data_IF_455788359223
#
_entry.id   IF_455788359223
#
_cell.length_a   1.000
_cell.length_b   1.000
_cell.length_c   1.000
_cell.angle_alpha   90.00
_cell.angle_beta   90.00
_cell.angle_gamma   90.00
#
_symmetry.space_group_name_H-M   'P 1'
#
loop_
_entity.id
_entity.type
_entity.pdbx_description
1 polymer ?
#
# COMPACT_ATOMS: atom_id res chain seq x y z
N UNK A 1 35.40 44.58 30.80
CA UNK A 1 35.21 44.11 29.20
C UNK A 1 34.63 42.58 29.50
N UNK A 2 33.84 42.14 28.41
CA UNK A 2 32.82 41.26 28.67
C UNK A 2 33.36 40.39 28.07
N UNK A 3 33.34 39.02 27.92
CA UNK A 3 34.18 37.63 26.50
C UNK A 3 32.76 37.49 26.51
N UNK A 4 32.03 38.31 25.49
CA UNK A 4 30.38 37.92 25.51
C UNK A 4 30.44 38.04 23.46
N UNK A 5 31.78 37.53 23.07
CA UNK A 5 31.99 37.78 21.38
C UNK A 5 32.15 37.00 20.62
N UNK A 6 32.33 35.35 20.97
CA UNK A 6 32.65 34.21 20.09
C UNK A 6 31.90 33.39 20.56
N UNK A 7 30.56 33.10 20.07
CA UNK A 7 29.91 31.92 19.86
C UNK A 7 28.39 31.92 18.47
N UNK A 8 29.35 32.22 17.38
CA UNK A 8 28.39 32.16 16.23
C UNK A 8 28.96 31.25 15.16
N UNK A 9 29.63 30.29 15.49
CA UNK A 9 30.06 29.32 14.62
C UNK A 9 29.58 27.90 15.32
N UNK A 10 28.55 27.28 15.81
CA UNK A 10 27.92 26.55 16.09
C UNK A 10 27.64 25.79 14.58
N UNK A 11 28.45 25.24 13.49
CA UNK A 11 28.48 24.38 12.90
C UNK A 11 27.36 23.59 13.53
N UNK A 12 26.01 23.96 12.64
CA UNK A 12 24.95 22.80 12.44
C UNK A 12 25.67 21.25 12.21
N UNK A 13 25.66 20.49 13.26
CA UNK A 13 26.18 19.34 13.04
C UNK A 13 24.82 18.95 11.93
N UNK A 14 25.32 18.56 11.31
CA UNK A 14 24.55 17.87 9.75
C UNK A 14 23.71 16.21 10.77
N UNK A 15 22.69 16.44 10.93
CA UNK A 15 22.15 15.30 12.04
C UNK A 15 20.85 15.48 10.79
N UNK A 16 21.57 14.25 9.76
CA UNK A 16 20.64 13.89 8.73
C UNK A 16 20.54 12.42 8.48
N UNK A 17 20.53 11.85 9.54
CA UNK A 17 20.68 10.30 9.15
C UNK A 17 19.09 9.71 9.59
N UNK A 18 18.98 8.85 8.65
CA UNK A 18 17.59 7.70 8.44
C UNK A 18 17.88 6.69 8.23
N UNK A 19 16.94 5.95 8.87
CA UNK A 19 16.90 4.80 8.11
C UNK A 19 16.04 4.10 7.33
N UNK A 20 16.20 3.45 6.45
CA UNK A 20 15.56 3.26 5.27
C UNK A 20 15.68 1.64 5.19
N UNK A 21 14.20 0.64 5.37
CA UNK A 21 14.14 -0.60 4.98
C UNK A 21 13.76 -0.51 3.26
N UNK A 22 14.13 -1.38 2.93
CA UNK A 22 13.87 -1.59 0.96
C UNK A 22 13.54 -3.12 1.11
N UNK A 23 12.60 -3.88 0.29
CA UNK A 23 12.57 -4.66 -0.21
C UNK A 23 14.08 -5.46 -0.53
N UNK A 24 14.37 -6.27 -0.58
CA UNK A 24 15.71 -7.09 -1.34
C UNK A 24 15.82 -7.65 -2.10
N UNK A 25 14.68 -7.97 -2.22
CA UNK A 25 14.30 -8.81 -3.28
C UNK A 25 12.70 -8.50 -4.14
N UNK A 26 12.84 -8.19 -5.88
CA UNK A 26 11.33 -7.79 -6.52
C UNK A 26 12.04 -8.70 -7.38
N UNK A 27 10.57 -9.51 -7.66
CA UNK A 27 10.89 -10.56 -8.55
C UNK A 27 9.38 -10.39 -8.81
N UNK A 28 8.65 -9.89 -10.22
CA UNK A 28 7.76 -9.74 -11.20
C UNK A 28 7.22 -10.40 -12.46
N UNK A 29 6.91 -11.61 -12.85
CA UNK A 29 7.12 -12.00 -14.02
C UNK A 29 6.00 -13.26 -14.52
N UNK A 30 5.79 -14.03 -15.36
CA UNK A 30 4.98 -15.10 -15.97
C UNK A 30 5.92 -16.36 -14.88
N UNK A 31 5.27 -16.38 -14.20
CA UNK A 31 5.18 -18.12 -13.10
C UNK A 31 6.18 -17.59 -12.12
N UNK A 32 6.81 -16.58 -11.99
CA UNK A 32 7.92 -16.16 -10.87
C UNK A 32 7.62 -17.04 -9.68
N UNK A 33 6.37 -17.31 -9.28
CA UNK A 33 6.12 -18.20 -8.23
C UNK A 33 7.09 -19.64 -7.80
N UNK A 34 7.43 -20.10 -8.98
CA UNK A 34 9.00 -21.22 -8.79
C UNK A 34 9.79 -20.42 -8.38
N UNK A 35 10.31 -19.64 -8.17
CA UNK A 35 11.61 -18.87 -7.35
C UNK A 35 11.64 -18.55 -6.20
N UNK A 36 10.49 -18.94 -5.64
CA UNK A 36 10.31 -19.18 -4.25
C UNK A 36 11.25 -19.47 -2.92
N UNK A 37 11.68 -20.88 -3.99
CA UNK A 37 13.01 -21.61 -2.70
C UNK A 37 13.86 -20.77 -3.06
N UNK A 38 14.23 -20.37 -4.38
CA UNK A 38 15.72 -19.78 -4.62
C UNK A 38 15.63 -18.61 -4.04
N UNK A 39 14.20 -17.52 -3.63
CA UNK A 39 14.72 -16.40 -3.14
C UNK A 39 15.07 -16.90 -1.69
N UNK A 40 14.24 -17.65 -1.19
CA UNK A 40 14.11 -18.27 0.47
C UNK A 40 15.23 -18.35 0.71
N UNK A 41 16.02 -19.26 -0.15
CA UNK A 41 17.52 -19.59 0.08
C UNK A 41 18.56 -18.67 0.35
N UNK A 42 18.25 -17.67 -1.12
CA UNK A 42 19.17 -16.24 -0.94
C UNK A 42 19.29 -15.55 0.12
N UNK A 43 17.94 -15.40 0.70
CA UNK A 43 17.42 -14.45 1.88
C UNK A 43 17.91 -15.05 3.58
N UNK A 44 18.15 -16.36 3.33
CA UNK A 44 18.66 -17.56 4.50
C UNK A 44 17.82 -17.12 5.67
N UNK A 45 16.73 -17.00 5.71
CA UNK A 45 15.66 -16.42 6.73
C UNK A 45 15.77 -17.58 7.93
N UNK A 46 16.20 -18.93 7.68
CA UNK A 46 16.40 -20.12 8.40
C UNK A 46 15.62 -21.09 8.00
N UNK A 47 15.37 -22.23 8.97
CA UNK A 47 14.88 -23.78 8.19
C UNK A 47 13.01 -23.78 8.08
N UNK A 48 12.49 -22.90 9.21
CA UNK A 48 10.82 -22.91 9.44
C UNK A 48 10.62 -21.87 8.87
N UNK A 49 9.18 -22.16 7.90
CA UNK A 49 8.34 -20.93 7.47
C UNK A 49 6.65 -20.85 7.91
N UNK A 50 6.16 -19.84 8.20
CA UNK A 50 4.57 -19.79 8.33
C UNK A 50 4.23 -19.47 7.34
N UNK A 51 3.05 -20.22 6.62
CA UNK A 51 2.48 -19.33 5.13
C UNK A 51 0.93 -19.06 5.54
N UNK A 52 0.90 -18.06 5.33
CA UNK A 52 -0.21 -17.31 5.84
C UNK A 52 -0.79 -16.93 4.41
N UNK A 53 -2.24 -17.61 4.27
CA UNK A 53 -2.98 -17.48 3.14
C UNK A 53 -4.47 -16.91 3.91
N UNK A 54 -5.55 -16.70 2.38
CA UNK A 54 -7.04 -16.75 2.47
C UNK A 54 -7.29 -18.15 1.87
N UNK A 55 -9.12 -18.65 2.49
CA UNK A 55 -10.02 -19.46 2.14
C UNK A 55 -9.29 -19.77 0.40
N UNK A 56 -9.67 -18.75 -0.88
CA UNK A 56 -9.48 -18.84 -1.84
C UNK A 56 -7.99 -18.68 -2.42
N UNK A 57 -7.05 -17.92 -2.06
CA UNK A 57 -5.74 -17.79 -2.35
C UNK A 57 -5.06 -19.03 -1.87
N UNK A 58 -5.44 -19.70 -1.10
CA UNK A 58 -4.70 -20.89 -0.41
C UNK A 58 -5.26 -21.55 -2.05
N UNK A 59 -6.07 -21.93 -2.56
CA UNK A 59 -6.11 -22.93 -3.66
C UNK A 59 -5.49 -22.02 -5.27
N UNK A 60 -5.66 -20.49 -5.18
CA UNK A 60 -4.86 -20.52 -5.98
C UNK A 60 -3.41 -20.18 -6.30
N UNK A 61 -2.78 -20.04 -4.72
CA UNK A 61 -1.11 -19.93 -4.95
C UNK A 61 -0.76 -20.52 -3.55
N UNK A 62 -1.56 -20.30 -2.47
CA UNK A 62 -0.89 -21.23 -1.69
C UNK A 62 -0.68 -22.77 -1.20
N UNK A 63 -0.83 -23.72 -1.67
CA UNK A 63 -0.83 -24.82 -1.64
C UNK A 63 0.73 -25.10 -2.82
N UNK A 64 0.73 -23.91 -3.80
CA UNK A 64 1.90 -24.47 -4.71
C UNK A 64 3.07 -24.01 -4.13
N UNK A 65 2.45 -22.70 -3.36
CA UNK A 65 4.19 -22.26 -1.97
C UNK A 65 4.35 -23.36 -1.36
N UNK A 66 3.07 -23.87 -0.46
CA UNK A 66 3.52 -24.90 0.31
C UNK A 66 4.39 -26.39 -0.45
N UNK A 67 3.82 -26.68 -1.58
CA UNK A 67 4.10 -27.45 -1.92
C UNK A 67 6.10 -27.45 -2.60
N UNK A 68 5.82 -26.41 -2.55
CA UNK A 68 7.63 -25.68 -3.18
C UNK A 68 8.95 -25.78 -1.91
N UNK A 69 8.12 -25.64 -0.86
CA UNK A 69 9.27 -25.28 0.35
C UNK A 69 9.27 -26.77 1.01
N UNK A 70 8.01 -27.82 0.78
CA UNK A 70 8.13 -28.77 1.99
C UNK A 70 9.13 -29.42 1.95
N UNK A 71 9.86 -29.99 1.04
CA UNK A 71 11.02 -31.08 0.95
C UNK A 71 12.11 -30.14 1.53
N UNK A 72 12.16 -28.62 1.87
CA UNK A 72 13.47 -28.07 1.95
C UNK A 72 13.10 -27.24 3.61
N UNK A 73 12.34 -26.77 3.67
CA UNK A 73 11.54 -26.41 5.13
C UNK A 73 10.68 -26.50 6.04
N UNK A 74 10.34 -27.02 7.48
CA UNK A 74 9.78 -26.95 8.32
C UNK A 74 8.59 -25.88 8.19
N UNK A 75 7.60 -26.36 7.14
CA UNK A 75 6.51 -25.45 6.61
C UNK A 75 5.25 -25.30 7.63
N UNK A 76 4.71 -24.47 8.21
CA UNK A 76 3.58 -24.21 8.74
C UNK A 76 2.74 -23.66 7.91
N UNK A 77 1.36 -23.96 7.72
CA UNK A 77 0.35 -23.12 7.17
C UNK A 77 -0.90 -22.75 8.10
N UNK A 78 -1.21 -21.09 7.30
CA UNK A 78 -2.42 -20.57 8.42
C UNK A 78 -3.38 -20.33 8.10
N UNK A 79 -4.54 -20.09 7.40
CA UNK A 79 -5.77 -19.51 7.23
C UNK A 79 -6.15 -17.96 7.97
N UNK A 80 -6.17 -17.41 7.09
CA UNK A 80 -6.31 -16.02 7.48
C UNK A 80 -8.17 -15.30 6.87
N UNK A 81 -8.63 -16.29 7.13
CA UNK A 81 -10.27 -16.25 7.42
C UNK A 81 -10.91 -16.22 8.55
N UNK A 82 -12.75 -15.72 8.34
CA UNK A 82 -13.07 -15.55 9.09
C UNK A 82 -13.48 -13.92 9.29
N UNK A 83 -14.75 -13.42 10.34
CA UNK A 83 -15.03 -12.03 10.50
C UNK A 83 -14.25 -11.41 11.35
N UNK A 84 -13.71 -12.13 11.89
CA UNK A 84 -12.77 -11.08 12.94
C UNK A 84 -11.41 -10.77 12.82
N UNK A 85 -10.93 -9.74 12.35
CA UNK A 85 -9.74 -9.41 11.48
C UNK A 85 -9.00 -9.73 12.88
N UNK A 86 -9.20 -8.85 14.14
CA UNK A 86 -8.39 -8.65 14.97
C UNK A 86 -7.79 -9.84 15.55
N UNK A 87 -9.10 -10.61 16.06
CA UNK A 87 -8.55 -12.13 16.75
C UNK A 87 -7.84 -12.89 15.80
N UNK A 88 -7.67 -13.12 14.32
CA UNK A 88 -7.67 -13.37 12.96
C UNK A 88 -5.23 -12.99 13.38
N UNK A 89 -5.53 -11.67 13.32
CA UNK A 89 -3.79 -11.64 13.34
C UNK A 89 -3.28 -12.06 14.74
N UNK A 90 -3.75 -11.77 15.49
CA UNK A 90 -3.56 -12.47 17.16
C UNK A 90 -3.11 -13.43 16.76
N UNK A 91 -3.90 -14.52 16.39
CA UNK A 91 -3.87 -16.16 15.89
C UNK A 91 -2.68 -16.31 14.87
N UNK A 92 -2.51 -15.56 14.05
CA UNK A 92 -1.32 -15.62 13.14
C UNK A 92 0.05 -15.38 13.71
N UNK A 93 0.10 -14.26 14.37
CA UNK A 93 0.87 -13.39 15.22
C UNK A 93 1.54 -14.47 16.04
N UNK A 94 0.73 -15.19 16.93
CA UNK A 94 0.84 -16.40 17.81
C UNK A 94 1.29 -17.60 16.65
N UNK A 95 1.39 -17.78 15.77
CA UNK A 95 2.01 -18.65 14.43
C UNK A 95 3.21 -18.51 14.27
N UNK A 96 3.61 -16.74 14.48
CA UNK A 96 4.40 -16.09 13.44
C UNK A 96 5.48 -16.69 14.18
N UNK A 97 5.46 -16.30 15.48
CA UNK A 97 6.14 -16.50 16.53
C UNK A 97 7.06 -17.78 16.75
N UNK A 98 6.90 -18.75 16.17
CA UNK A 98 6.92 -19.91 16.22
C UNK A 98 7.91 -20.39 14.89
N UNK A 99 7.31 -19.48 13.82
CA UNK A 99 8.30 -19.49 12.59
C UNK A 99 9.70 -18.87 12.56
N UNK A 100 10.73 -19.24 11.80
CA UNK A 100 12.17 -18.12 11.72
C UNK A 100 11.48 -16.97 10.60
N UNK A 101 10.56 -17.53 9.76
CA UNK A 101 10.44 -16.10 8.89
C UNK A 101 8.15 -16.22 8.36
N UNK A 102 7.76 -15.42 7.14
CA UNK A 102 6.86 -15.56 7.11
C UNK A 102 6.07 -15.48 6.03
N UNK A 103 5.71 -16.24 4.94
CA UNK A 103 4.94 -15.57 3.80
C UNK A 103 3.53 -15.29 3.25
N UNK A 104 3.15 -14.62 3.16
CA UNK A 104 1.63 -13.98 3.33
C UNK A 104 1.33 -14.35 1.46
N UNK A 105 0.65 -15.21 1.57
CA UNK A 105 0.16 -15.80 0.16
C UNK A 105 -1.45 -15.09 -0.48
N UNK A 106 -1.39 -13.70 -1.34
CA UNK A 106 -2.72 -13.63 -1.20
C UNK A 106 -2.81 -12.19 -1.52
N UNK A 107 -4.70 -11.35 -1.27
CA UNK A 107 -4.80 -10.45 -1.67
C UNK A 107 -4.62 -9.34 -0.57
N UNK A 108 -4.86 -7.82 -0.79
CA UNK A 108 -4.59 -6.95 0.28
C UNK A 108 -4.82 -7.70 1.60
N UNK A 109 -5.61 -8.04 2.34
CA UNK A 109 -6.30 -8.60 3.28
C UNK A 109 -5.47 -9.72 3.97
N UNK A 110 -4.79 -10.05 3.19
CA UNK A 110 -3.85 -11.76 3.90
C UNK A 110 -2.93 -10.88 3.85
N UNK A 111 -2.30 -10.25 2.92
CA UNK A 111 -0.89 -9.70 2.92
C UNK A 111 -0.68 -8.64 4.19
N UNK A 112 -1.65 -7.90 4.87
CA UNK A 112 -1.64 -6.74 5.67
C UNK A 112 -1.34 -7.63 6.85
N UNK A 113 -2.34 -8.63 6.99
CA UNK A 113 -2.58 -10.24 8.24
C UNK A 113 -1.17 -10.65 8.66
N UNK A 114 -0.34 -10.79 7.25
CA UNK A 114 0.74 -11.35 7.26
C UNK A 114 1.66 -10.45 7.58
N UNK A 115 1.88 -9.43 7.48
CA UNK A 115 2.84 -8.41 7.70
C UNK A 115 2.85 -7.91 9.01
N UNK A 116 1.61 -7.48 9.79
CA UNK A 116 1.46 -7.42 10.73
C UNK A 116 2.08 -8.31 11.86
N UNK A 117 1.71 -9.56 11.84
CA UNK A 117 1.77 -10.99 12.41
C UNK A 117 2.82 -11.38 12.32
N UNK A 118 3.87 -10.54 11.50
CA UNK A 118 5.71 -10.77 11.08
C UNK A 118 6.34 -9.73 12.00
N UNK A 119 5.02 -8.73 11.55
CA UNK A 119 6.52 -7.13 12.70
C UNK A 119 6.03 -7.47 13.74
N UNK A 120 4.86 -8.15 14.56
CA UNK A 120 4.73 -7.85 15.90
C UNK A 120 5.16 -9.54 16.84
N UNK A 121 5.78 -10.34 15.57
CA UNK A 121 6.74 -11.55 16.16
C UNK A 121 8.29 -11.55 16.00
N UNK A 122 8.27 -10.23 15.63
CA UNK A 122 9.77 -10.28 15.13
C UNK A 122 10.48 -10.92 14.05
N UNK A 123 9.58 -11.11 12.75
CA UNK A 123 9.81 -11.99 11.63
C UNK A 123 10.00 -11.06 10.74
N UNK A 124 10.82 -11.75 9.60
CA UNK A 124 10.76 -11.20 8.38
C UNK A 124 9.54 -12.05 7.44
N UNK A 125 9.12 -11.04 6.26
CA UNK A 125 7.83 -11.11 6.22
C UNK A 125 8.22 -10.70 4.29
N UNK A 126 8.12 -12.16 3.63
CA UNK A 126 7.54 -12.13 1.90
C UNK A 126 6.41 -11.99 1.49
N UNK A 127 6.08 -10.98 0.98
CA UNK A 127 5.11 -10.78 0.09
C UNK A 127 4.87 -11.38 -1.23
N UNK A 128 3.95 -12.38 -1.10
CA UNK A 128 3.44 -13.27 -2.60
C UNK A 128 1.88 -12.98 -2.68
N UNK A 129 1.83 -11.23 -3.64
CA UNK A 129 0.26 -10.99 -3.92
C UNK A 129 -0.38 -11.49 -5.04
N UNK A 130 -1.55 -12.33 -4.83
CA UNK A 130 -2.52 -12.82 -5.42
C UNK A 130 -3.06 -11.51 -6.59
N UNK A 131 -3.24 -10.86 -6.29
CA UNK A 131 -3.72 -9.45 -6.83
C UNK A 131 -3.05 -8.03 -6.06
N UNK A 132 -2.87 -7.26 -7.60
CA UNK A 132 -2.49 -5.96 -7.24
C UNK A 132 -3.29 -5.06 -7.05
N UNK A 133 -4.18 -4.56 -6.24
CA UNK A 133 -5.32 -4.14 -5.43
C UNK A 133 -4.70 -2.52 -4.79
N UNK A 134 -3.58 -2.33 -4.13
CA UNK A 134 -2.94 -1.50 -3.27
C UNK A 134 -1.22 -1.98 -3.34
N UNK A 135 -1.02 -0.47 -2.43
CA UNK A 135 0.43 -0.28 -2.84
C UNK A 135 0.92 -1.00 -1.35
N UNK A 136 -0.19 -1.71 -0.35
CA UNK A 136 0.39 -2.91 0.68
C UNK A 136 0.56 -3.66 0.60
N UNK A 137 1.18 -4.05 -0.75
CA UNK A 137 2.04 -5.50 -1.14
C UNK A 137 3.38 -5.10 -1.01
N UNK A 138 4.02 -3.59 -1.02
CA UNK A 138 5.24 -3.45 -0.75
C UNK A 138 5.53 -2.47 0.45
N UNK A 139 4.43 -1.79 0.67
CA UNK A 139 4.97 -0.84 1.64
C UNK A 139 5.11 -0.90 3.08
N UNK A 140 5.55 0.21 4.30
CA UNK A 140 5.29 -0.80 5.53
C UNK A 140 4.15 -0.31 5.85
N UNK A 141 2.85 -0.02 5.77
CA UNK A 141 1.78 -0.17 6.30
C UNK A 141 1.03 -1.20 6.23
N UNK A 142 -0.31 -1.39 6.73
CA UNK A 142 -0.58 -2.19 7.02
C UNK A 142 -2.37 -1.58 7.26
N UNK A 143 -3.36 -1.81 6.27
CA UNK A 143 -4.83 -1.79 6.39
C UNK A 143 -5.80 -3.29 7.52
N UNK A 144 -5.90 -2.47 8.68
CA UNK A 144 -6.82 -3.37 9.63
C UNK A 144 -8.46 -2.74 9.85
N UNK A 145 -9.19 -4.04 9.74
CA UNK A 145 -10.28 -3.63 10.08
C UNK A 145 -10.77 -3.45 11.59
N UNK A 146 -11.63 -2.15 12.00
CA UNK A 146 -11.70 -2.52 13.41
C UNK A 146 -13.72 -1.80 13.27
N UNK A 147 -14.02 -2.05 14.24
CA UNK A 147 -15.09 -1.19 14.63
C UNK A 147 -15.50 -0.17 13.66
N UNK A 148 -14.81 0.91 14.24
CA UNK A 148 -14.92 2.12 13.73
C UNK A 148 -14.39 3.04 12.16
N UNK A 149 -13.93 1.52 11.32
CA UNK A 149 -13.44 1.63 10.11
C UNK A 149 -12.20 1.09 10.19
N UNK A 150 -11.31 1.02 8.76
CA UNK A 150 -10.36 0.68 8.29
C UNK A 150 -9.17 2.08 9.52
N UNK A 151 -8.03 1.02 9.74
CA UNK A 151 -6.80 1.88 10.49
C UNK A 151 -6.12 1.38 9.99
N UNK A 152 -5.33 2.05 9.70
CA UNK A 152 -3.73 2.09 8.88
C UNK A 152 -2.60 1.92 9.82
N UNK A 153 -1.79 0.69 10.44
CA UNK A 153 -1.18 0.67 11.39
C UNK A 153 0.58 0.78 10.47
N UNK A 154 1.43 1.21 11.15
CA UNK A 154 2.67 0.99 10.60
C UNK A 154 3.44 -0.94 11.01
N UNK A 155 4.24 -0.77 9.93
CA UNK A 155 5.13 -2.22 10.36
C UNK A 155 6.28 -2.14 9.33
N UNK A 156 6.52 -2.68 9.14
CA UNK A 156 7.86 -3.11 8.32
C UNK A 156 7.77 -3.29 6.66
N UNK A 157 7.99 -3.08 5.36
CA UNK A 157 8.09 -3.62 4.41
C UNK A 157 8.20 -4.54 3.90
N UNK A 158 8.00 -6.16 3.03
CA UNK A 158 8.64 -7.07 3.00
C UNK A 158 9.85 -7.02 2.57
N UNK A 159 10.68 -8.17 3.30
CA UNK A 159 11.78 -8.09 2.93
C UNK A 159 12.24 -8.91 1.12
N UNK A 160 11.25 -9.52 1.02
CA UNK A 160 11.22 -9.69 -0.40
C UNK A 160 9.65 -9.54 -0.92
N UNK A 161 9.33 -9.37 -2.31
CA UNK A 161 8.64 -9.23 -3.10
C UNK A 161 8.20 -10.24 -4.32
N UNK A 162 7.35 -11.53 -4.51
CA UNK A 162 7.27 -12.30 -5.50
C UNK A 162 5.78 -12.56 -6.18
N UNK A 163 6.06 -11.58 -7.14
CA UNK A 163 4.59 -11.35 -7.65
C UNK A 163 4.57 -11.78 -9.00
N UNK A 164 3.79 -13.03 -9.04
CA UNK A 164 3.30 -13.81 -10.67
C UNK A 164 2.38 -13.14 -11.26
N UNK A 165 2.79 -12.81 -12.70
CA UNK A 165 2.27 -11.76 -13.12
C UNK A 165 0.79 -12.75 -14.02
N UNK A 166 1.09 -14.19 -13.86
CA UNK A 166 -0.28 -14.95 -14.27
C UNK A 166 -1.37 -15.33 -13.52
N UNK A 167 -0.84 -15.55 -12.23
CA UNK A 167 -2.09 -15.03 -10.87
C UNK A 167 -2.63 -14.37 -10.91
N UNK A 168 -1.71 -13.00 -10.80
CA UNK A 168 -2.79 -11.60 -10.83
C UNK A 168 -3.19 -11.60 -11.90
N UNK A 169 -2.96 -11.45 -13.04
CA UNK A 169 -3.59 -11.33 -14.08
C UNK A 169 -5.07 -12.01 -14.59
N UNK A 170 -4.96 -13.32 -13.74
CA UNK A 170 -6.17 -14.28 -13.44
C UNK A 170 -7.40 -13.46 -12.64
N UNK A 171 -6.62 -12.58 -11.75
CA UNK A 171 -7.70 -11.98 -10.31
C UNK A 171 -8.87 -11.00 -11.17
N UNK A 172 -9.81 -11.06 -10.70
CA UNK A 172 -11.23 -9.90 -11.05
C UNK A 172 -10.45 -8.43 -11.30
N UNK A 173 -10.40 -8.43 -12.43
CA UNK A 173 -10.40 -6.56 -13.02
C UNK A 173 -10.11 -5.85 -12.34
N UNK A 174 -11.26 -5.41 -11.73
CA UNK A 174 -11.61 -4.96 -10.85
C UNK A 174 -10.70 -4.40 -9.36
N UNK A 175 -9.38 -5.51 -9.25
CA UNK A 175 -8.64 -5.57 -7.94
C UNK A 175 -7.94 -4.58 -8.75
N UNK A 176 -6.99 -5.33 -10.16
CA UNK A 176 -5.91 -4.74 -10.82
C UNK A 176 -6.52 -2.55 -11.06
N UNK A 177 -7.65 -2.54 -11.34
CA UNK A 177 -8.25 -1.19 -11.46
C UNK A 177 -8.30 -0.43 -10.10
N UNK A 178 -8.30 -0.93 -8.87
CA UNK A 178 -8.45 -0.68 -7.82
C UNK A 178 -6.98 -0.21 -7.56
N UNK A 179 -5.96 -1.03 -7.58
CA UNK A 179 -4.09 -1.02 -7.41
C UNK A 179 -4.06 0.43 -8.64
N UNK A 180 -4.69 0.64 -9.95
CA UNK A 180 -4.10 1.79 -10.69
C UNK A 180 -4.60 2.73 -10.34
N UNK A 181 -6.10 2.78 -9.37
CA UNK A 181 -6.97 4.34 -9.03
C UNK A 181 -5.98 4.50 -7.77
N UNK A 182 -5.44 3.71 -6.69
CA UNK A 182 -4.64 3.98 -5.73
C UNK A 182 -2.96 4.71 -6.21
N UNK A 183 -2.74 4.15 -7.35
CA UNK A 183 -1.45 4.84 -7.71
C UNK A 183 -1.78 6.02 -8.21
N UNK A 184 -2.42 6.08 -9.26
CA UNK A 184 -2.60 7.76 -9.72
C UNK A 184 -3.39 8.70 -8.48
N UNK A 185 -4.23 8.01 -7.42
CA UNK A 185 -4.34 9.28 -6.33
C UNK A 185 -3.18 9.65 -5.86
N UNK A 186 -2.06 9.22 -5.85
CA UNK A 186 -0.53 9.74 -5.47
C UNK A 186 -0.85 11.20 -6.04
N UNK A 187 -0.83 11.67 -7.15
CA UNK A 187 -0.64 12.74 -7.63
C UNK A 187 -1.60 14.14 -6.92
N UNK A 188 -2.11 13.82 -5.98
CA UNK A 188 -3.03 14.38 -5.34
C UNK A 188 -2.23 14.44 -3.78
N UNK A 189 -1.72 13.51 -3.40
CA UNK A 189 -1.01 13.20 -2.46
C UNK A 189 0.42 14.05 -2.34
N UNK A 190 0.93 14.04 -3.72
CA UNK A 190 2.35 14.60 -3.46
C UNK A 190 2.00 16.45 -3.61
N UNK A 191 0.59 16.88 -4.19
CA UNK A 191 0.44 18.40 -4.20
C UNK A 191 -0.06 18.58 -2.80
N UNK A 192 -0.27 18.07 -1.96
CA UNK A 192 -0.83 17.94 -0.77
C UNK A 192 0.24 18.19 0.60
N UNK A 193 1.49 16.96 -0.15
CA UNK A 193 2.82 17.30 0.58
C UNK A 193 3.44 18.38 0.73
N UNK A 194 3.51 18.61 -0.85
CA UNK A 194 3.94 20.31 -1.40
C UNK A 194 3.39 21.42 -0.57
N UNK A 195 2.03 20.90 -0.74
CA UNK A 195 1.17 22.34 0.29
C UNK A 195 1.36 22.41 1.76
N UNK A 196 1.44 21.28 2.37
CA UNK A 196 2.13 21.08 3.54
C UNK A 196 3.40 21.60 3.99
N UNK A 197 4.50 21.27 2.72
CA UNK A 197 5.71 21.72 3.29
C UNK A 197 5.62 23.46 3.04
N UNK A 198 5.35 23.98 2.12
CA UNK A 198 5.13 25.02 1.98
C UNK A 198 4.66 25.79 3.30
N UNK A 199 3.36 25.38 3.59
CA UNK A 199 2.90 26.24 4.52
C UNK A 199 3.37 25.60 6.47
N UNK A 200 3.73 24.43 6.18
CA UNK A 200 3.84 23.89 7.92
C UNK A 200 5.21 23.60 8.04
N UNK A 201 5.95 23.85 6.89
CA UNK A 201 7.29 23.91 7.39
C UNK A 201 7.86 22.15 7.51
N UNK A 202 6.69 21.42 6.70
CA UNK A 202 6.44 19.72 7.17
C UNK A 202 7.82 19.28 6.52
N UNK A 203 8.67 18.36 6.84
CA UNK A 203 10.09 18.10 5.93
C UNK A 203 9.52 17.17 4.91
N UNK A 204 10.19 17.26 3.47
CA UNK A 204 9.83 16.95 2.17
C UNK A 204 10.86 15.88 1.89
N UNK A 205 11.18 15.10 1.00
CA UNK A 205 12.02 14.09 0.30
C UNK A 205 11.69 14.33 -0.96
N UNK A 206 12.46 14.77 -1.92
CA UNK A 206 12.39 15.30 -3.03
C UNK A 206 12.42 13.77 -3.61
N UNK A 207 13.36 13.08 -3.54
CA UNK A 207 13.66 11.45 -4.08
C UNK A 207 12.09 10.84 -3.78
N UNK A 208 11.32 10.44 -2.79
CA UNK A 208 10.71 10.06 -2.81
C UNK A 208 9.00 10.66 -3.41
N UNK A 209 9.38 11.82 -3.72
CA UNK A 209 8.32 13.09 -4.24
C UNK A 209 8.14 12.28 -5.45
N UNK A 210 9.60 12.73 -6.59
CA UNK A 210 10.14 12.51 -7.78
C UNK A 210 9.78 10.90 -8.34
N UNK A 211 9.93 9.94 -6.91
CA UNK A 211 9.51 8.35 -7.89
C UNK A 211 8.19 8.43 -7.13
N UNK A 212 7.48 8.77 -6.22
CA UNK A 212 6.29 8.36 -6.39
C UNK A 212 4.96 9.48 -7.73
N UNK A 213 5.60 10.71 -7.97
CA UNK A 213 5.20 11.24 -8.80
C UNK A 213 5.31 10.49 -10.63
N UNK A 214 6.42 10.27 -10.75
CA UNK A 214 6.74 9.27 -12.00
C UNK A 214 5.94 8.40 -11.98
N UNK A 215 5.79 7.59 -10.94
CA UNK A 215 4.84 6.55 -11.09
C UNK A 215 3.53 6.74 -10.94
N UNK A 216 2.63 7.55 -10.91
CA UNK A 216 1.84 7.98 -11.03
C UNK A 216 1.24 8.45 -12.40
N UNK A 217 2.61 9.57 -12.92
CA UNK A 217 1.99 9.69 -14.42
C UNK A 217 2.47 8.67 -15.42
N UNK A 218 3.14 7.72 -14.90
CA UNK A 218 3.49 6.23 -16.09
C UNK A 218 2.31 5.80 -16.00
N UNK A 219 1.26 5.29 -14.91
CA UNK A 219 -0.24 4.58 -15.31
C UNK A 219 -1.07 5.59 -15.75
N UNK A 220 -1.14 7.27 -14.88
CA UNK A 220 -2.01 8.09 -16.16
C UNK A 220 -1.62 7.85 -17.45
N UNK A 221 -0.74 8.14 -18.11
CA UNK A 221 -0.57 8.19 -19.34
C UNK A 221 -0.79 6.70 -20.09
N UNK A 222 -0.61 5.73 -18.99
CA UNK A 222 -0.79 4.24 -19.95
C UNK A 222 -2.14 4.03 -19.76
N UNK A 223 -3.22 4.48 -19.19
CA UNK A 223 -4.26 4.00 -18.33
C UNK A 223 -5.48 3.65 -19.81
N UNK A 224 -4.78 3.38 -21.10
CA UNK A 224 -5.47 3.02 -22.35
C UNK A 224 -5.01 1.42 -22.68
N UNK A 225 -3.33 1.31 -21.66
CA UNK A 225 -3.28 -0.52 -22.14
C UNK A 225 -3.42 -0.84 -20.71
N UNK A 226 -3.98 -0.56 -20.13
CA UNK A 226 -4.27 -1.49 -18.69
C UNK A 226 -5.58 -1.79 -19.39
N UNK A 227 -5.57 -3.82 -19.38
CA UNK A 227 -6.80 -4.42 -19.93
C UNK A 227 -7.20 -5.88 -18.34
N UNK A 228 -8.37 -5.79 -18.79
CA UNK A 228 -8.62 -7.46 -18.21
C UNK A 228 -7.73 -8.30 -18.39
N UNK A 229 -7.33 -9.23 -17.57
CA UNK A 229 -6.78 -10.38 -17.69
C UNK A 229 -5.45 -10.51 -18.38
N UNK A 230 -4.86 -9.30 -18.50
CA UNK A 230 -3.40 -8.79 -19.35
C UNK A 230 -2.04 -8.92 -18.06
N UNK A 231 -1.47 -9.88 -18.99
CA UNK A 231 -0.21 -10.43 -17.85
C UNK A 231 0.76 -8.79 -18.21
N UNK A 232 0.41 -8.19 -19.25
CA UNK A 232 1.63 -6.70 -19.23
C UNK A 232 0.80 -5.92 -18.40
N UNK A 233 -0.62 -5.72 -18.01
CA UNK A 233 -0.92 -4.84 -17.26
C UNK A 233 -1.37 -5.19 -15.51
N UNK A 234 -1.00 -6.29 -15.25
CA UNK A 234 -0.13 -6.68 -14.19
C UNK A 234 1.01 -6.43 -14.16
N UNK A 235 1.73 -6.94 -14.57
CA UNK A 235 3.38 -6.52 -14.62
C UNK A 235 3.34 -5.21 -14.19
N UNK A 236 2.59 -4.04 -15.31
CA UNK A 236 3.03 -2.42 -15.15
C UNK A 236 2.62 -2.04 -13.94
N UNK A 237 1.23 -2.46 -13.22
CA UNK A 237 0.56 -1.96 -12.20
C UNK A 237 1.33 -2.36 -11.01
N UNK A 238 1.98 -4.19 -11.05
CA UNK A 238 2.45 -4.39 -9.78
C UNK A 238 3.99 -3.47 -9.78
N UNK A 239 4.48 -3.26 -10.80
CA UNK A 239 5.62 -2.23 -10.25
C UNK A 239 5.21 -0.83 -10.17
N UNK A 240 4.16 -0.10 -10.02
CA UNK A 240 3.99 0.60 -9.80
C UNK A 240 3.53 0.88 -8.27
N UNK A 241 2.86 -0.15 -8.14
CA UNK A 241 2.64 -0.45 -6.31
C UNK A 241 3.82 -0.85 -5.60
N UNK A 242 4.71 -1.33 -6.06
CA UNK A 242 6.19 -1.84 -5.69
C UNK A 242 6.77 -0.90 -4.96
N UNK A 243 6.54 0.44 -6.50
CA UNK A 243 7.67 1.93 -6.68
C UNK A 243 6.74 2.32 -5.82
N UNK A 244 5.64 2.56 -5.30
CA UNK A 244 5.03 3.47 -4.64
C UNK A 244 5.72 3.16 -2.98
N UNK A 245 5.20 2.02 -2.36
CA UNK A 245 5.89 1.12 -1.35
C UNK A 245 6.85 1.80 -1.11
N UNK A 246 8.20 1.73 -1.86
CA UNK A 246 9.49 2.25 -2.15
C UNK A 246 9.48 3.88 -1.27
N UNK A 247 8.78 4.25 -2.52
CA UNK A 247 8.62 5.57 -2.20
C UNK A 247 8.59 6.18 -0.64
N UNK A 248 7.64 5.21 -0.12
CA UNK A 248 7.12 5.96 1.23
C UNK A 248 8.20 5.27 2.47
N UNK A 249 8.95 4.15 2.17
CA UNK A 249 9.92 3.67 2.58
C UNK A 249 11.24 4.85 2.57
N UNK A 250 11.46 5.32 1.54
CA UNK A 250 12.33 6.43 1.33
C UNK A 250 11.70 7.60 1.64
N UNK A 251 10.60 7.95 1.95
CA UNK A 251 10.23 9.31 2.71
C UNK A 251 10.05 9.11 4.17
N UNK A 252 10.00 7.44 4.64
CA UNK A 252 10.06 7.13 6.08
C UNK A 252 8.15 7.76 6.39
N UNK A 253 7.84 7.97 5.74
CA UNK A 253 6.41 7.98 5.82
C UNK A 253 5.43 8.17 4.56
N UNK A 254 4.34 7.87 4.95
CA UNK A 254 2.97 7.56 3.81
C UNK A 254 2.84 8.85 2.63
N UNK A 255 3.35 9.78 3.23
CA UNK A 255 3.02 11.27 2.64
C UNK A 255 3.29 11.19 0.90
N UNK A 256 4.01 10.33 0.39
CA UNK A 256 4.43 9.93 -1.21
C UNK A 256 2.99 9.45 -1.43
N UNK A 257 2.40 8.86 -1.26
CA UNK A 257 1.41 7.97 -1.81
C UNK A 257 -0.63 8.30 -0.80
N UNK A 258 -0.13 9.46 0.36
CA UNK A 258 -1.40 9.45 0.90
C UNK A 258 -1.87 10.94 1.30
N UNK A 259 -2.66 11.30 0.60
CA UNK A 259 -3.05 12.90 1.24
C UNK A 259 -4.54 13.31 1.31
N UNK A 260 -5.27 14.02 0.65
CA UNK A 260 -6.34 14.30 1.43
C UNK A 260 -7.45 12.92 0.43
N UNK A 261 -7.26 12.92 -0.34
CA UNK A 261 -7.61 11.43 -1.18
C UNK A 261 -8.01 10.47 -0.72
N UNK A 262 -6.81 10.51 0.87
CA UNK A 262 -6.79 8.80 1.60
C UNK A 262 -7.93 9.10 2.93
N UNK A 263 -7.47 10.46 3.37
CA UNK A 263 -8.53 11.06 4.75
C UNK A 263 -9.99 10.71 4.41
N UNK A 264 -10.70 11.47 2.83
CA UNK A 264 -11.82 11.14 2.52
C UNK A 264 -11.82 9.45 2.10
N UNK A 265 -11.07 8.64 1.68
CA UNK A 265 -11.27 6.82 1.60
C UNK A 265 -11.43 6.74 3.30
N UNK A 266 -10.70 7.19 4.29
CA UNK A 266 -10.74 6.60 5.49
C UNK A 266 -12.22 7.09 6.48
N UNK A 267 -12.33 8.42 6.05
CA UNK A 267 -13.84 9.29 6.59
C UNK A 267 -15.22 8.23 5.53
N UNK A 268 -15.15 7.62 4.45
CA UNK A 268 -15.96 6.74 4.01
C UNK A 268 -15.97 5.22 4.73
N UNK A 269 -14.92 4.69 4.85
CA UNK A 269 -14.79 3.47 5.60
C UNK A 269 -15.52 3.66 7.10
N UNK A 270 -15.60 4.51 7.68
CA UNK A 270 -16.17 5.11 8.99
C UNK A 270 -18.15 5.17 8.68
N UNK A 271 -18.28 5.67 7.83
CA UNK A 271 -19.70 6.38 7.22
C UNK A 271 -20.44 4.86 6.63
N UNK A 272 -19.17 4.24 5.56
CA UNK A 272 -20.25 3.69 4.40
C UNK A 272 -19.52 2.19 4.56
N UNK A 273 -18.90 1.61 5.74
CA UNK A 273 -18.59 0.52 6.23
C UNK A 273 -18.57 -0.90 5.16
N UNK A 274 -18.02 -1.27 4.44
CA UNK A 274 -17.90 -2.41 3.28
C UNK A 274 -18.12 -1.73 1.47
N UNK A 275 -18.54 -0.40 1.55
CA UNK A 275 -18.90 0.02 0.53
C UNK A 275 -17.32 0.44 -0.81
N UNK A 276 -16.78 -0.10 -1.65
CA UNK A 276 -15.79 0.23 -2.29
C UNK A 276 -14.38 -0.38 -2.15
N UNK A 277 -13.50 -0.62 -2.64
CA UNK A 277 -12.25 -1.40 -2.35
C UNK A 277 -11.15 0.17 -2.06
N UNK A 278 -10.50 0.01 -1.38
CA UNK A 278 -9.26 1.16 -0.85
C UNK A 278 -8.93 2.08 -2.08
N UNK A 279 -8.45 1.18 -3.27
CA UNK A 279 -7.92 2.19 -4.23
C UNK A 279 -9.08 2.56 -5.08
N UNK A 280 -10.12 2.24 -5.02
CA UNK A 280 -11.41 2.71 -5.72
C UNK A 280 -11.53 3.74 -4.95
N UNK A 281 -11.77 4.23 -3.70
CA UNK A 281 -12.01 5.25 -2.72
C UNK A 281 -11.02 6.52 -2.75
N UNK A 282 -9.72 6.07 -3.10
CA UNK A 282 -8.79 7.15 -3.20
C UNK A 282 -8.94 7.71 -4.34
N UNK A 283 -8.87 6.44 -5.61
CA UNK A 283 -9.23 7.50 -6.94
C UNK A 283 -10.28 8.80 -6.96
N UNK A 284 -11.60 8.44 -6.42
CA UNK A 284 -12.72 9.53 -5.95
C UNK A 284 -12.12 10.33 -5.44
N UNK A 285 -11.68 10.35 -4.25
CA UNK A 285 -11.40 11.38 -3.21
C UNK A 285 -10.14 12.13 -4.55
N UNK A 286 -8.87 11.33 -5.36
CA UNK A 286 -7.87 12.15 -5.89
C UNK A 286 -9.03 13.08 -7.43
N UNK A 287 -9.68 12.90 -7.79
CA UNK A 287 -10.81 13.50 -8.26
C UNK A 287 -11.18 14.66 -7.47
N UNK A 288 -11.56 14.75 -6.80
CA UNK A 288 -12.19 15.74 -5.39
C UNK A 288 -11.18 16.55 -5.57
N UNK A 289 -9.99 15.72 -4.52
CA UNK A 289 -8.97 16.70 -4.31
C UNK A 289 -8.25 17.49 -5.25
N UNK A 290 -8.03 16.85 -6.57
CA UNK A 290 -7.28 17.67 -7.98
C UNK A 290 -7.74 18.69 -8.03
N UNK A 291 -9.66 18.60 -7.94
CA UNK A 291 -10.33 19.56 -8.20
C UNK A 291 -10.17 21.11 -7.04
N UNK A 292 -9.71 20.85 -6.05
CA UNK A 292 -9.54 21.97 -4.74
C UNK A 292 -8.04 22.22 -5.00
N UNK A 293 -7.22 21.85 -5.49
CA UNK A 293 -5.95 21.86 -5.94
C UNK A 293 -5.85 22.62 -7.12
N UNK A 294 -7.17 23.07 -7.98
CA UNK A 294 -7.11 23.66 -9.13
C UNK A 294 -6.54 23.05 -10.53
N UNK A 295 -6.00 21.81 -10.63
CA UNK A 295 -5.63 20.90 -11.18
C UNK A 295 -6.13 20.17 -12.16
N UNK A 296 -6.07 18.69 -13.12
CA UNK A 296 -6.51 18.46 -13.99
C UNK A 296 -7.34 16.98 -13.85
N UNK A 297 -8.53 17.31 -12.68
CA UNK A 297 -9.53 16.55 -12.05
C UNK A 297 -10.03 15.55 -13.38
N UNK A 298 -10.33 16.41 -14.45
CA UNK A 298 -10.81 15.70 -15.54
C UNK A 298 -10.11 14.66 -16.63
N UNK A 299 -8.90 15.06 -16.43
CA UNK A 299 -7.90 14.11 -16.79
C UNK A 299 -7.89 12.76 -16.42
N UNK A 300 -7.85 13.27 -14.66
CA UNK A 300 -7.82 11.81 -13.53
C UNK A 300 -9.12 10.80 -13.67
N UNK A 301 -10.17 11.43 -13.64
CA UNK A 301 -11.39 10.83 -14.34
C UNK A 301 -11.16 9.82 -15.18
N UNK A 302 -11.09 10.55 -16.07
CA UNK A 302 -11.06 10.12 -18.02
C UNK A 302 -9.82 8.53 -17.66
N UNK A 303 -9.15 9.12 -17.25
CA UNK A 303 -7.88 8.13 -16.96
C UNK A 303 -8.81 6.81 -16.47
N UNK A 304 -9.26 6.97 -15.08
CA UNK A 304 -10.15 6.19 -14.29
C UNK A 304 -11.00 5.36 -15.01
N UNK A 305 -11.82 5.83 -15.91
CA UNK A 305 -12.92 5.78 -16.64
C UNK A 305 -11.79 4.59 -17.56
N UNK A 306 -11.17 4.48 -18.27
CA UNK A 306 -10.56 3.88 -19.40
C UNK A 306 -9.60 2.71 -19.05
N UNK A 307 -9.64 2.74 -17.51
CA UNK A 307 -8.95 1.41 -16.36
C UNK A 307 -10.18 0.79 -15.92
N UNK A 308 -11.30 1.47 -15.92
CA UNK A 308 -12.63 0.50 -15.70
C UNK A 308 -12.50 0.73 -14.13
N UNK A 309 -11.81 2.02 -13.21
CA UNK A 309 -12.29 2.08 -11.97
C UNK A 309 -13.19 3.16 -11.80
N UNK A 310 -13.83 3.16 -10.64
CA UNK A 310 -15.18 3.77 -10.45
C UNK A 310 -14.84 5.43 -10.23
N UNK A 311 -15.33 6.64 -10.67
CA UNK A 311 -15.04 8.18 -10.94
C UNK A 311 -15.95 8.78 -10.25
N UNK A 312 -17.41 8.18 -9.55
CA UNK A 312 -18.03 8.85 -8.57
C UNK A 312 -18.55 7.69 -7.49
N UNK A 313 -19.14 8.21 -6.47
CA UNK A 313 -19.82 7.78 -5.17
C UNK A 313 -20.69 6.68 -5.07
N UNK A 314 -21.26 7.18 -6.11
CA UNK A 314 -22.48 5.84 -6.41
C UNK A 314 -21.88 4.65 -7.66
N UNK A 315 -21.21 4.74 -8.15
CA UNK A 315 -20.46 3.95 -8.82
C UNK A 315 -19.51 3.00 -7.34
N UNK A 316 -19.23 2.86 -6.54
CA UNK A 316 -19.32 1.81 -5.10
C UNK A 316 -20.45 1.94 -4.36
N UNK A 317 -21.89 2.35 -5.08
CA UNK A 317 -22.89 2.25 -3.84
C UNK A 317 -22.93 3.06 -2.34
N UNK A 318 -22.60 4.56 -2.92
CA UNK A 318 -21.81 5.33 -1.93
C UNK A 318 -23.29 6.33 -2.43
N UNK A 319 -24.34 7.13 -1.62
CA UNK A 319 -25.03 8.24 -1.93
C UNK A 319 -24.22 9.79 -2.10
N UNK A 320 -24.98 10.55 -2.54
CA UNK A 320 -24.14 12.05 -2.19
C UNK A 320 -24.13 12.52 -1.16
N UNK A 321 -25.28 11.78 -0.22
CA UNK A 321 -25.22 12.77 1.25
C UNK A 321 -23.91 12.62 2.36
N UNK A 322 -24.30 10.67 1.72
CA UNK A 322 -22.37 10.24 3.08
C UNK A 322 -21.59 10.63 2.02
N UNK A 323 -21.18 10.93 0.87
CA UNK A 323 -20.01 11.76 -0.05
C UNK A 323 -19.93 12.77 0.83
N UNK A 324 -20.93 13.16 0.95
CA UNK A 324 -20.35 14.59 1.41
C UNK A 324 -20.21 14.82 2.59
N UNK A 325 -21.08 14.16 3.67
CA UNK A 325 -20.05 14.14 4.69
C UNK A 325 -18.66 13.40 5.65
N UNK A 326 -18.62 12.02 4.52
CA UNK A 326 -17.37 11.98 4.50
C UNK A 326 -16.22 13.01 3.93
N UNK A 327 -16.34 13.81 3.22
CA UNK A 327 -15.87 14.37 2.53
C UNK A 327 -15.57 15.88 3.82
N UNK A 328 -16.65 15.95 4.43
CA UNK A 328 -16.35 17.27 6.07
C UNK A 328 -15.76 16.04 6.82
N UNK A 329 -16.22 15.44 7.43
CA UNK A 329 -15.40 14.44 8.14
C UNK A 329 -13.59 13.89 8.13
N UNK A 330 -13.39 13.97 6.76
CA UNK A 330 -12.36 13.89 6.05
C UNK A 330 -11.10 14.64 6.91
N UNK A 331 -11.35 16.00 7.41
CA UNK A 331 -10.38 17.05 8.09
C UNK A 331 -10.26 16.49 9.89
N UNK A 332 -11.17 14.90 10.14
CA UNK A 332 -10.53 15.06 11.45
C UNK A 332 -9.71 13.34 11.48
N UNK A 333 -10.16 12.77 10.24
CA UNK A 333 -9.09 12.34 9.50
C UNK A 333 -7.35 12.40 9.79
N UNK A 334 -6.48 12.11 10.88
CA UNK A 334 -5.39 12.40 11.18
C UNK A 334 -5.00 14.12 11.05
N UNK A 335 -5.90 14.51 11.69
CA UNK A 335 -5.32 16.26 11.90
C UNK A 335 -3.84 16.57 11.75
N UNK A 336 -3.19 15.75 12.39
CA UNK A 336 -1.51 16.27 12.08
C UNK A 336 -0.84 16.26 10.49
N UNK A 337 -1.68 15.59 9.63
CA UNK A 337 -1.87 15.61 8.54
C UNK A 337 -2.26 16.87 7.49
N UNK A 338 -1.81 17.31 7.76
CA UNK A 338 -2.10 18.91 6.60
C UNK A 338 -2.44 18.33 4.95
N UNK A 339 -3.62 18.70 4.49
CA UNK A 339 -4.08 18.66 3.24
C UNK A 339 -4.83 20.12 2.67
N UNK A 340 -4.83 19.87 1.20
CA UNK A 340 -6.17 20.85 0.85
C UNK A 340 -7.09 21.11 1.67
N UNK A 341 -8.09 20.17 1.93
CA UNK A 341 -9.09 19.50 2.53
C UNK A 341 -9.08 20.36 4.07
N UNK A 342 -7.97 20.61 4.29
CA UNK A 342 -7.54 21.49 6.05
C UNK A 342 -7.46 23.28 5.60
N UNK A 343 -8.01 23.64 4.32
CA UNK A 343 -7.13 24.93 3.31
C UNK A 343 -8.73 25.61 3.81
N UNK A 344 -10.38 25.21 4.31
CA UNK A 344 -11.71 26.07 4.61
C UNK A 344 -12.72 25.00 4.27
#
# INVERSE_FOLDING_TARGET
MSADGINLLRTKVFDKSKWMQLPRDVVIGHDVIEQIPAVCEDLALGDSVLIISGSQTRDIAGRRVEALLEDSYDVVTFAAAGDKPLETIKKAEAAAAKARFVIGVGGGRVIDTAKIASYNADRHFISVPTAASHDGIASSRASVPTADGNVSLAAEPPIAVVADTAIIASAPHRLLASGCADIIANHTAILDWELSHRLRGEPLSEYALTLSRMTAEILFRNADLIKPHSEESAWLVTKALVSSGVAMSIAGSSRPGSGGEHKFSHALDRLAPGKGLHGEKCGIGAIITMYLHGGDWKGIRDSLRKIGAPTTPADIGVDDETAVAALLAAQTIRPERFTILDMG
#
